data_IF_243915596419
#
_entry.id   IF_243915596419
#
_cell.length_a   1.000
_cell.length_b   1.000
_cell.length_c   1.000
_cell.angle_alpha   90.00
_cell.angle_beta   90.00
_cell.angle_gamma   90.00
#
_symmetry.space_group_name_H-M   'P 1'
#
loop_
_entity.id
_entity.type
_entity.pdbx_description
1 polymer ?
#
# COMPACT_ATOMS: atom_id res chain seq x y z
N UNK A 1 3.84 4.62 -3.66
CA UNK A 1 5.25 3.97 -3.95
C UNK A 1 6.15 4.24 -1.99
N UNK A 2 6.78 5.66 -1.85
CA UNK A 2 7.40 6.14 -0.70
C UNK A 2 7.05 5.46 0.29
N UNK A 3 5.45 5.57 0.72
CA UNK A 3 5.10 5.33 2.14
C UNK A 3 5.34 3.48 2.52
N UNK A 4 4.81 2.81 1.42
CA UNK A 4 5.43 1.72 1.32
C UNK A 4 6.50 0.77 1.51
N UNK A 5 7.83 1.66 0.55
CA UNK A 5 8.57 1.17 0.93
C UNK A 5 9.51 1.62 1.87
N UNK A 6 9.15 2.62 2.34
CA UNK A 6 9.53 3.05 4.05
C UNK A 6 9.02 2.01 5.21
N UNK A 7 7.72 1.21 4.79
CA UNK A 7 7.00 0.71 5.96
C UNK A 7 7.49 -0.61 5.83
N UNK A 8 8.10 -1.33 4.47
CA UNK A 8 8.92 -2.51 3.86
C UNK A 8 10.18 -2.49 4.44
N UNK A 9 10.94 -1.44 4.66
CA UNK A 9 11.88 -1.26 5.56
C UNK A 9 12.02 -1.27 6.67
N UNK A 10 10.72 -0.57 7.47
CA UNK A 10 10.74 -0.44 8.86
C UNK A 10 10.03 -1.85 9.44
N UNK A 11 9.58 -2.78 8.27
CA UNK A 11 8.88 -4.55 8.68
C UNK A 11 10.47 -5.00 9.03
N UNK A 12 11.25 -4.88 8.26
CA UNK A 12 12.29 -5.82 8.24
C UNK A 12 13.66 -5.31 8.99
N UNK A 13 13.81 -3.84 9.11
CA UNK A 13 14.85 -3.36 9.89
C UNK A 13 14.93 -3.13 11.18
N UNK A 14 13.34 -3.11 11.84
CA UNK A 14 12.91 -2.84 13.06
C UNK A 14 13.01 -1.37 13.81
N UNK A 15 13.60 -0.68 12.87
CA UNK A 15 14.47 0.91 12.68
C UNK A 15 13.79 1.69 12.30
N UNK A 16 13.48 2.92 12.25
CA UNK A 16 12.89 3.91 11.36
C UNK A 16 14.09 4.89 11.12
N UNK A 17 14.78 4.47 10.37
CA UNK A 17 15.96 5.46 9.39
C UNK A 17 15.19 6.21 8.64
N UNK A 18 14.65 7.33 9.01
CA UNK A 18 14.33 8.77 8.60
C UNK A 18 15.40 9.05 8.07
N UNK A 19 15.53 8.59 6.82
CA UNK A 19 16.20 9.62 5.93
C UNK A 19 16.54 11.08 6.05
N UNK A 20 17.92 11.67 5.93
CA UNK A 20 17.85 13.02 5.96
C UNK A 20 16.83 13.58 5.19
N UNK A 21 16.41 12.67 3.84
CA UNK A 21 14.93 13.30 2.75
C UNK A 21 13.94 12.28 3.24
N UNK A 22 13.13 12.81 4.11
CA UNK A 22 12.23 11.64 4.87
C UNK A 22 10.75 11.65 3.37
N UNK A 23 11.22 12.92 2.13
CA UNK A 23 9.55 12.69 1.34
C UNK A 23 8.77 13.47 1.59
N UNK A 24 7.65 13.24 2.63
CA UNK A 24 6.51 13.75 3.24
C UNK A 24 6.93 15.15 3.60
N UNK A 25 7.45 15.41 4.51
CA UNK A 25 8.26 16.80 4.91
C UNK A 25 8.26 17.39 4.13
N UNK A 26 9.37 17.43 3.20
CA UNK A 26 10.32 18.08 2.07
C UNK A 26 8.61 18.71 1.11
N UNK A 27 7.94 17.42 0.42
CA UNK A 27 7.05 17.89 -0.63
C UNK A 27 5.74 18.69 0.18
N UNK A 28 5.78 18.50 1.66
CA UNK A 28 4.85 19.51 2.01
C UNK A 28 5.24 21.26 2.58
N UNK A 29 6.56 21.27 2.92
CA UNK A 29 7.26 22.39 2.59
C UNK A 29 7.17 23.05 0.99
N UNK A 30 7.85 22.32 0.21
CA UNK A 30 7.42 22.71 -1.34
C UNK A 30 6.47 22.98 -1.83
N UNK A 31 5.20 22.35 -1.23
CA UNK A 31 4.08 22.97 -1.46
C UNK A 31 3.23 23.93 -0.53
N UNK A 32 4.05 24.07 0.12
CA UNK A 32 3.45 25.63 1.25
C UNK A 32 4.46 26.58 0.20
N UNK A 33 5.28 26.56 0.14
CA UNK A 33 6.42 27.15 -0.89
C UNK A 33 6.06 27.68 -1.90
N UNK A 34 5.30 26.63 -2.99
CA UNK A 34 4.82 27.04 -3.94
C UNK A 34 3.37 27.75 -4.05
N UNK A 35 2.79 27.16 -3.06
CA UNK A 35 1.33 27.77 -2.57
C UNK A 35 1.83 29.03 -2.09
N UNK A 36 2.76 29.95 -1.23
CA UNK A 36 2.89 31.04 -1.01
C UNK A 36 3.24 32.11 -2.54
N UNK A 37 4.54 31.30 -3.10
CA UNK A 37 4.69 31.95 -4.35
C UNK A 37 3.26 32.37 -5.32
N UNK A 38 2.81 31.14 -5.13
CA UNK A 38 1.49 31.50 -6.14
C UNK A 38 0.68 33.30 -5.66
N UNK A 39 0.31 32.78 -4.63
CA UNK A 39 -0.13 34.27 -3.88
C UNK A 39 0.73 35.21 -4.10
N UNK A 40 1.80 34.96 -4.04
CA UNK A 40 2.95 36.51 -4.37
C UNK A 40 2.87 36.94 -5.87
N UNK A 41 3.21 35.83 -6.57
CA UNK A 41 3.31 36.10 -8.11
C UNK A 41 1.86 36.12 -9.21
N UNK A 42 0.91 36.32 -8.19
CA UNK A 42 -0.48 36.67 -8.79
C UNK A 42 -1.10 35.78 -9.48
N UNK A 43 -0.87 34.76 -9.79
CA UNK A 43 -1.41 33.39 -10.94
C UNK A 43 -0.64 32.46 -11.04
N UNK A 44 -1.82 31.63 -11.69
CA UNK A 44 -1.23 30.18 -11.86
C UNK A 44 -0.88 29.94 -12.59
N UNK A 45 -0.75 30.84 -13.75
CA UNK A 45 -0.23 30.26 -15.46
C UNK A 45 1.29 31.00 -14.95
N UNK A 46 2.18 31.55 -14.08
CA UNK A 46 3.26 31.39 -13.78
C UNK A 46 4.14 30.19 -14.48
N UNK A 47 3.57 28.62 -13.08
CA UNK A 47 4.18 27.59 -13.11
C UNK A 47 4.05 26.75 -14.52
N UNK A 48 3.12 27.63 -15.72
CA UNK A 48 3.29 26.60 -17.05
C UNK A 48 4.55 26.98 -17.87
N UNK A 49 5.34 28.21 -17.10
CA UNK A 49 6.36 29.23 -17.91
C UNK A 49 7.45 28.62 -17.83
N UNK A 50 8.62 28.57 -19.07
CA UNK A 50 9.83 27.63 -19.28
C UNK A 50 10.77 27.89 -17.73
N UNK A 51 10.72 27.05 -16.77
CA UNK A 51 11.86 27.01 -15.83
C UNK A 51 13.05 28.00 -16.28
N UNK A 52 14.15 27.37 -17.15
CA UNK A 52 15.21 28.33 -17.24
C UNK A 52 15.19 29.75 -18.16
N UNK A 53 14.31 30.33 -18.81
CA UNK A 53 14.00 30.84 -19.71
C UNK A 53 13.30 32.36 -18.25
N UNK A 54 12.66 32.13 -17.33
CA UNK A 54 12.02 32.73 -16.01
C UNK A 54 12.93 32.83 -14.85
N UNK A 55 13.66 32.12 -14.97
CA UNK A 55 15.25 31.93 -13.95
C UNK A 55 16.12 32.69 -14.58
N UNK A 56 16.36 33.36 -15.83
CA UNK A 56 17.31 34.15 -16.31
C UNK A 56 18.63 33.78 -16.67
N UNK A 57 18.62 32.32 -16.68
CA UNK A 57 19.97 31.59 -17.00
C UNK A 57 20.71 31.84 -18.50
N UNK A 58 22.01 32.22 -18.38
CA UNK A 58 22.65 32.62 -19.14
C UNK A 58 22.08 31.39 -20.72
N UNK A 59 22.44 32.11 -21.47
CA UNK A 59 22.32 31.41 -22.93
C UNK A 59 23.13 30.30 -23.20
N UNK A 60 24.76 30.88 -22.58
CA UNK A 60 25.73 29.95 -22.51
C UNK A 60 25.37 28.18 -22.39
N UNK A 61 24.52 28.55 -20.78
CA UNK A 61 24.74 27.29 -19.68
C UNK A 61 23.04 26.39 -20.73
N UNK A 62 22.21 27.05 -20.99
CA UNK A 62 20.86 26.81 -22.22
C UNK A 62 21.30 25.92 -22.89
N UNK A 63 22.59 26.06 -24.00
CA UNK A 63 22.75 25.39 -25.02
C UNK A 63 23.78 24.33 -24.78
N UNK A 64 23.75 23.78 -23.66
CA UNK A 64 24.75 22.83 -23.18
C UNK A 64 23.80 21.57 -22.70
N UNK A 65 22.38 22.16 -22.16
CA UNK A 65 21.28 21.22 -21.91
C UNK A 65 20.51 21.06 -22.66
N UNK A 66 20.44 19.23 -23.14
CA UNK A 66 19.36 18.69 -23.68
C UNK A 66 18.03 19.57 -24.11
N UNK A 67 17.41 19.59 -25.40
CA UNK A 67 16.40 20.22 -25.61
C UNK A 67 15.50 20.09 -24.95
N UNK A 68 14.89 18.70 -24.48
CA UNK A 68 14.48 18.32 -23.96
C UNK A 68 13.94 18.72 -22.14
N UNK A 69 15.07 18.90 -21.91
CA UNK A 69 14.97 19.64 -20.46
C UNK A 69 14.80 21.29 -20.32
N UNK A 70 15.66 21.79 -21.67
CA UNK A 70 15.27 23.48 -22.11
C UNK A 70 13.86 23.83 -21.93
N UNK A 71 13.03 23.84 -22.48
CA UNK A 71 11.47 24.12 -22.73
C UNK A 71 10.79 23.73 -21.26
N UNK A 72 11.10 22.73 -20.22
CA UNK A 72 10.62 22.05 -19.61
C UNK A 72 9.87 23.50 -18.90
N UNK A 73 8.58 23.51 -18.23
CA UNK A 73 7.80 24.08 -17.56
C UNK A 73 8.41 23.87 -16.06
N UNK A 74 8.09 24.56 -15.27
CA UNK A 74 8.30 24.67 -13.33
C UNK A 74 7.37 23.32 -13.04
N UNK A 75 6.41 23.11 -13.66
CA UNK A 75 5.60 21.97 -13.25
C UNK A 75 6.34 20.72 -13.51
N UNK A 76 6.80 20.76 -14.89
CA UNK A 76 7.41 19.69 -15.34
C UNK A 76 9.03 19.05 -14.66
N UNK A 77 9.59 20.48 -14.56
CA UNK A 77 10.80 20.01 -13.57
C UNK A 77 10.40 20.02 -11.88
N UNK A 78 9.21 20.47 -11.44
CA UNK A 78 8.77 19.49 -10.53
C UNK A 78 8.49 17.77 -10.18
N UNK A 79 8.04 17.59 -11.16
CA UNK A 79 7.35 16.40 -11.85
C UNK A 79 9.25 15.40 -11.86
N UNK A 80 10.43 15.92 -12.54
CA UNK A 80 11.24 15.42 -12.83
C UNK A 80 12.06 15.20 -11.26
N UNK A 81 11.97 16.28 -10.40
CA UNK A 81 12.38 16.22 -9.16
C UNK A 81 11.45 15.37 -8.16
N UNK A 82 10.59 15.20 -8.25
CA UNK A 82 9.96 13.79 -7.80
C UNK A 82 10.40 12.39 -7.98
N UNK A 83 10.28 12.33 -9.41
CA UNK A 83 10.60 11.25 -9.71
C UNK A 83 12.11 10.86 -9.08
N UNK A 84 12.93 12.00 -9.13
CA UNK A 84 14.83 11.87 -8.91
C UNK A 84 14.77 11.30 -6.73
N UNK A 85 14.27 11.90 -5.97
CA UNK A 85 13.64 11.67 -5.22
C UNK A 85 13.26 10.33 -4.74
N UNK A 86 11.94 10.09 -5.18
CA UNK A 86 11.39 8.96 -5.62
C UNK A 86 12.04 7.36 -5.45
N UNK A 87 13.00 7.98 -6.56
CA UNK A 87 13.71 6.96 -7.05
C UNK A 87 15.10 6.73 -6.28
N UNK A 88 15.74 8.09 -5.36
CA UNK A 88 16.79 7.63 -4.73
C UNK A 88 16.18 7.01 -3.27
N UNK A 89 14.96 7.39 -2.58
CA UNK A 89 14.50 6.75 -1.13
C UNK A 89 14.11 5.47 -1.49
N UNK A 90 13.79 5.52 -2.64
CA UNK A 90 13.73 3.54 -3.11
C UNK A 90 14.72 2.76 -2.96
N UNK A 91 15.84 3.15 -3.99
CA UNK A 91 17.20 2.39 -3.79
C UNK A 91 17.68 2.66 -2.31
N UNK A 92 18.39 3.88 -1.62
CA UNK A 92 18.61 4.20 -0.49
C UNK A 92 17.61 2.58 0.05
N UNK A 93 16.71 2.71 0.52
CA UNK A 93 15.73 1.55 1.32
C UNK A 93 16.01 0.45 0.98
N UNK A 94 16.09 0.52 -0.15
CA UNK A 94 16.66 -1.43 -0.87
C UNK A 94 18.09 -1.54 -0.66
N UNK A 95 19.05 -0.75 -0.43
CA UNK A 95 20.53 -1.17 -0.22
C UNK A 95 20.46 -0.69 1.67
N UNK A 96 19.69 -0.02 2.10
CA UNK A 96 19.84 -0.51 4.00
C UNK A 96 19.13 -1.74 4.34
N UNK A 97 18.08 -2.03 3.76
CA UNK A 97 17.60 -3.70 4.17
C UNK A 97 18.08 -4.89 3.56
N UNK A 98 19.65 -4.17 2.72
CA UNK A 98 20.05 -5.47 2.32
C UNK A 98 21.24 -5.49 3.00
N UNK A 99 21.78 -4.68 3.35
CA UNK A 99 22.82 -4.73 4.07
C UNK A 99 22.64 -4.97 5.50
N UNK A 100 21.30 -4.69 6.28
CA UNK A 100 21.08 -5.27 7.74
C UNK A 100 20.88 -7.14 7.04
N UNK A 101 20.03 -7.07 6.45
CA UNK A 101 20.12 -8.60 6.08
C UNK A 101 21.23 -9.83 6.13
N UNK A 102 21.85 -8.90 5.18
CA UNK A 102 23.27 -9.66 4.95
C UNK A 102 24.04 -9.70 6.27
N UNK A 103 24.17 -8.54 6.93
CA UNK A 103 24.55 -8.59 8.06
C UNK A 103 24.84 -9.91 9.27
N UNK A 104 22.67 -9.55 9.52
CA UNK A 104 22.26 -11.00 9.94
C UNK A 104 22.72 -12.18 10.26
N UNK A 105 22.90 -12.40 8.61
CA UNK A 105 23.14 -14.00 8.02
C UNK A 105 24.26 -13.96 8.30
N UNK A 106 25.40 -13.40 7.98
CA UNK A 106 26.50 -13.54 8.37
C UNK A 106 26.74 -14.07 9.89
N UNK A 107 25.80 -13.16 10.70
CA UNK A 107 25.53 -13.17 12.36
C UNK A 107 25.55 -14.95 12.72
N UNK A 108 24.24 -15.48 11.93
CA UNK A 108 23.55 -16.26 12.06
C UNK A 108 24.71 -17.53 11.68
N UNK A 109 25.43 -17.35 10.54
CA UNK A 109 26.73 -18.77 9.96
C UNK A 109 27.49 -18.44 11.26
N UNK A 110 27.73 -16.90 11.91
CA UNK A 110 28.98 -17.19 12.50
C UNK A 110 28.47 -18.40 13.95
N UNK A 111 28.05 -17.62 14.71
CA UNK A 111 27.09 -18.61 15.90
C UNK A 111 26.86 -19.55 15.88
N UNK A 112 26.82 -20.13 14.78
CA UNK A 112 25.85 -21.97 14.72
C UNK A 112 24.75 -22.23 14.68
N UNK A 113 24.07 -21.11 14.97
CA UNK A 113 22.58 -21.00 15.09
C UNK A 113 22.10 -20.99 13.31
N UNK A 114 22.87 -21.46 12.40
CA UNK A 114 21.97 -21.51 11.15
C UNK A 114 20.97 -22.27 10.61
N UNK A 115 20.71 -23.16 11.54
CA UNK A 115 19.28 -24.11 11.64
C UNK A 115 17.95 -24.06 12.87
N UNK A 116 18.50 -22.80 13.54
CA UNK A 116 17.69 -22.43 14.18
C UNK A 116 16.54 -20.95 13.77
N UNK A 117 17.82 -20.36 12.94
CA UNK A 117 17.13 -18.74 12.68
C UNK A 117 16.27 -18.85 11.63
N UNK A 118 15.83 -19.77 11.29
CA UNK A 118 15.28 -20.13 9.70
C UNK A 118 13.93 -20.95 10.65
N UNK A 119 13.64 -20.29 11.58
CA UNK A 119 12.22 -21.03 12.10
C UNK A 119 11.48 -19.83 12.35
N UNK A 120 12.26 -17.97 12.12
CA UNK A 120 10.96 -17.22 12.62
C UNK A 120 9.89 -17.40 11.00
N UNK A 121 9.06 -17.11 11.00
CA UNK A 121 8.00 -17.33 10.00
C UNK A 121 8.12 -16.38 8.95
N UNK A 122 8.72 -15.43 8.71
CA UNK A 122 9.15 -15.19 7.56
C UNK A 122 10.41 -14.49 6.84
N UNK A 123 11.52 -15.39 8.33
CA UNK A 123 12.68 -14.90 7.83
C UNK A 123 13.62 -15.62 6.89
N UNK A 124 12.83 -16.88 6.07
CA UNK A 124 13.49 -17.39 5.37
C UNK A 124 13.37 -16.98 3.50
N UNK A 125 12.41 -15.98 3.55
CA UNK A 125 12.51 -15.35 1.98
C UNK A 125 13.07 -14.09 1.95
N UNK A 126 13.70 -13.83 0.84
CA UNK A 126 14.51 -12.83 0.16
C UNK A 126 13.69 -11.92 0.55
N UNK A 127 14.31 -10.69 0.93
CA UNK A 127 13.03 -9.61 1.65
C UNK A 127 12.74 -8.39 0.49
N UNK A 128 12.87 -8.69 -0.84
CA UNK A 128 12.62 -8.65 -2.24
C UNK A 128 11.13 -9.05 -2.32
N UNK A 129 11.07 -10.27 -1.94
CA UNK A 129 9.73 -11.24 -2.04
C UNK A 129 8.67 -10.03 -1.87
N UNK A 130 8.89 -9.13 -0.58
CA UNK A 130 7.70 -8.38 -0.08
C UNK A 130 7.40 -7.10 -1.08
N UNK A 131 8.26 -6.88 -1.95
CA UNK A 131 8.27 -5.67 -2.88
C UNK A 131 7.25 -6.18 -4.19
N UNK A 132 7.29 -7.79 -4.76
CA UNK A 132 7.07 -8.16 -5.74
C UNK A 132 5.69 -7.84 -5.74
N UNK A 133 4.45 -8.08 -4.50
CA UNK A 133 3.14 -7.87 -4.62
C UNK A 133 2.77 -6.85 -4.95
N UNK A 134 3.78 -5.60 -4.49
CA UNK A 134 3.66 -4.46 -4.99
C UNK A 134 3.57 -3.61 -6.41
N UNK A 135 4.90 -4.21 -6.67
CA UNK A 135 5.31 -4.29 -7.97
C UNK A 135 4.44 -4.90 -9.15
N UNK A 136 3.72 -5.66 -8.65
CA UNK A 136 2.87 -6.64 -9.84
C UNK A 136 1.40 -5.90 -9.46
N UNK A 137 1.28 -5.36 -8.65
CA UNK A 137 0.00 -3.88 -8.27
C UNK A 137 0.20 -3.33 -9.13
N UNK A 138 0.77 -2.33 -9.34
CA UNK A 138 1.69 -1.24 -10.02
C UNK A 138 1.51 -1.81 -12.04
N UNK A 139 2.22 -2.52 -11.73
CA UNK A 139 1.89 -3.05 -13.32
C UNK A 139 0.85 -3.45 -13.99
N UNK A 140 -0.33 -3.98 -13.19
CA UNK A 140 -1.46 -3.57 -13.20
C UNK A 140 -2.51 -2.49 -13.50
N UNK A 141 -2.51 -1.74 -12.59
CA UNK A 141 -3.05 -0.37 -12.63
C UNK A 141 -2.49 0.14 -14.31
N UNK A 142 -1.22 -0.11 -14.09
CA UNK A 142 -0.39 0.42 -15.63
C UNK A 142 -1.03 0.05 -16.82
N UNK A 143 -1.24 -1.23 -17.10
CA UNK A 143 -1.94 -2.15 -17.54
C UNK A 143 -2.87 -2.12 -18.20
N UNK A 144 -4.03 -1.71 -17.14
CA UNK A 144 -5.36 -1.53 -17.32
C UNK A 144 -5.88 -0.44 -17.44
N UNK A 145 -5.22 0.75 -17.45
CA UNK A 145 -5.29 1.86 -17.66
C UNK A 145 -4.86 2.23 -19.33
N UNK A 146 -4.14 1.56 -19.28
CA UNK A 146 -3.38 1.82 -21.07
C UNK A 146 -4.72 0.58 -21.85
N UNK A 147 -4.95 -0.17 -21.65
CA UNK A 147 -5.71 -1.18 -22.17
C UNK A 147 -7.46 -0.79 -22.13
N UNK A 148 -7.60 0.63 -21.43
CA UNK A 148 -9.25 1.17 -20.87
C UNK A 148 -8.98 2.42 -21.14
N UNK A 149 -8.96 2.90 -22.60
CA UNK A 149 -8.80 4.78 -22.66
C UNK A 149 -9.55 5.31 -21.72
N UNK A 150 -11.13 4.77 -22.31
CA UNK A 150 -12.84 5.62 -21.47
C UNK A 150 -12.34 5.77 -20.57
N UNK A 151 -11.41 4.86 -19.17
CA UNK A 151 -11.51 5.16 -17.74
C UNK A 151 -10.15 5.93 -17.57
N UNK A 152 -9.19 5.82 -18.68
CA UNK A 152 -8.57 6.79 -18.64
C UNK A 152 -8.84 8.39 -18.81
N UNK A 153 -9.87 8.44 -19.70
CA UNK A 153 -10.69 10.09 -20.27
C UNK A 153 -11.45 10.47 -19.44
N UNK A 154 -12.29 9.65 -19.36
CA UNK A 154 -14.06 10.08 -18.50
C UNK A 154 -14.06 9.83 -17.08
N UNK A 155 -12.97 8.58 -16.50
CA UNK A 155 -13.94 7.86 -14.96
C UNK A 155 -12.20 8.00 -14.43
N UNK A 156 -11.27 8.74 -14.54
CA UNK A 156 -9.92 9.04 -13.74
C UNK A 156 -10.21 8.86 -11.90
N UNK A 157 -11.03 9.78 -12.00
CA UNK A 157 -11.68 10.08 -10.47
C UNK A 157 -11.46 9.12 -9.34
N UNK A 158 -12.89 8.31 -9.92
CA UNK A 158 -13.11 7.17 -9.18
C UNK A 158 -11.85 6.05 -9.25
N UNK A 159 -11.34 6.15 -9.72
CA UNK A 159 -9.94 5.24 -10.51
C UNK A 159 -8.77 5.32 -9.70
N UNK A 160 -8.68 6.31 -9.64
CA UNK A 160 -7.18 7.07 -8.58
C UNK A 160 -7.78 6.33 -7.33
N UNK A 161 -9.25 6.84 -6.54
CA UNK A 161 -9.76 6.35 -5.02
C UNK A 161 -10.11 4.94 -5.03
N UNK A 162 -9.91 4.16 -5.89
CA UNK A 162 -9.68 2.91 -5.97
C UNK A 162 -8.50 2.26 -5.98
N UNK A 163 -7.31 2.56 -6.77
CA UNK A 163 -6.00 2.49 -6.45
C UNK A 163 -5.34 2.78 -4.93
N UNK A 164 -6.11 4.34 -4.95
CA UNK A 164 -5.74 4.73 -3.30
C UNK A 164 -6.15 4.04 -2.34
N UNK A 165 -7.31 3.30 -2.16
CA UNK A 165 -7.88 2.49 -0.89
C UNK A 165 -7.11 1.08 -1.30
N UNK A 166 -6.61 0.26 -2.56
CA UNK A 166 -5.63 -0.58 -2.74
C UNK A 166 -4.41 -0.24 -1.73
N UNK A 167 -3.97 0.93 -1.78
CA UNK A 167 -2.69 0.84 -1.53
C UNK A 167 -2.46 1.28 -0.04
N UNK A 168 -3.50 2.16 0.41
CA UNK A 168 -4.08 2.09 1.79
C UNK A 168 -4.24 0.87 2.74
N UNK A 169 -4.78 -0.06 1.61
CA UNK A 169 -4.94 -1.48 2.45
C UNK A 169 -3.99 -2.13 2.49
N UNK A 170 -3.13 -2.12 1.72
CA UNK A 170 -1.84 -3.01 1.53
C UNK A 170 -0.44 -2.51 2.73
N UNK A 171 -0.66 -1.21 2.63
CA UNK A 171 0.23 -0.70 3.58
C UNK A 171 -0.18 -0.89 4.84
N UNK A 172 -1.87 -0.45 5.57
CA UNK A 172 -2.23 -0.95 6.58
C UNK A 172 -1.96 -3.00 6.94
N UNK A 173 -2.29 -3.60 6.38
CA UNK A 173 -1.92 -4.81 6.90
C UNK A 173 -0.36 -5.28 7.42
N UNK A 174 0.65 -4.38 6.73
CA UNK A 174 1.56 -4.34 6.64
C UNK A 174 2.28 -3.86 8.10
N UNK A 175 1.49 -2.87 8.13
CA UNK A 175 1.55 -2.34 9.59
C UNK A 175 1.21 -2.98 10.74
N UNK A 176 -0.03 -3.37 10.69
CA UNK A 176 -0.88 -4.58 11.80
C UNK A 176 0.15 -5.92 11.68
N UNK A 177 0.60 -6.79 10.72
CA UNK A 177 1.69 -7.50 10.98
C UNK A 177 2.46 -7.13 11.61
N UNK A 178 3.46 -6.24 11.61
CA UNK A 178 4.39 -5.35 11.88
C UNK A 178 4.32 -5.32 13.56
N UNK A 179 3.22 -4.35 14.11
CA UNK A 179 3.03 -4.44 15.58
C UNK A 179 2.47 -5.74 16.36
N UNK A 180 1.63 -6.23 15.43
CA UNK A 180 1.49 -7.70 16.25
C UNK A 180 2.17 -9.19 16.28
N UNK A 181 3.59 -8.70 15.82
CA UNK A 181 4.52 -9.97 15.04
C UNK A 181 3.95 -11.39 14.22
N UNK A 182 2.76 -10.89 13.42
CA UNK A 182 2.80 -11.33 12.74
C UNK A 182 2.79 -11.90 10.79
N UNK A 183 3.27 -13.01 10.50
CA UNK A 183 3.32 -13.50 9.08
C UNK A 183 3.41 -11.83 8.10
N UNK A 184 4.26 -11.61 6.41
CA UNK A 184 4.43 -10.63 5.83
C UNK A 184 3.25 -10.49 5.02
N UNK A 185 2.49 -9.84 4.84
CA UNK A 185 1.43 -9.99 3.86
C UNK A 185 1.68 -9.95 2.64
N UNK A 186 1.71 -11.01 1.94
CA UNK A 186 1.75 -11.12 0.65
C UNK A 186 0.74 -10.67 -0.67
N UNK A 187 -0.71 -11.35 0.47
CA UNK A 187 -1.55 -11.23 -0.40
C UNK A 187 -3.04 -9.99 -0.10
N UNK A 188 -3.15 -9.59 -1.34
CA UNK A 188 -3.61 -8.26 -1.33
C UNK A 188 -5.30 -8.74 -2.04
N UNK A 189 -6.28 -9.03 -1.09
CA UNK A 189 -7.63 -9.44 -2.16
C UNK A 189 -8.35 -8.18 -2.74
N UNK A 190 -7.54 -6.84 -2.80
CA UNK A 190 -8.04 -5.78 -3.62
C UNK A 190 -7.28 -6.14 -4.95
N UNK A 191 -6.75 -6.17 -5.48
CA UNK A 191 -5.97 -6.39 -6.32
C UNK A 191 -6.60 -7.96 -7.33
N UNK A 192 -7.55 -8.77 -6.61
CA UNK A 192 -7.99 -9.89 -7.43
C UNK A 192 -9.10 -9.04 -8.29
N UNK A 193 -10.03 -8.49 -8.52
CA UNK A 193 -10.41 -7.74 -9.48
C UNK A 193 -10.26 -6.70 -10.07
N UNK A 194 -9.38 -6.31 -10.01
CA UNK A 194 -7.92 -5.56 -10.75
C UNK A 194 -7.33 -6.34 -11.82
N UNK A 195 -6.93 -7.51 -11.23
CA UNK A 195 -6.07 -8.91 -11.99
C UNK A 195 -7.36 -9.20 -13.21
N UNK A 196 -8.60 -9.49 -12.60
CA UNK A 196 -9.53 -9.91 -13.34
C UNK A 196 -9.89 -8.66 -14.72
N UNK A 197 -10.18 -7.75 -14.26
CA UNK A 197 -10.14 -6.67 -14.92
C UNK A 197 -9.02 -6.36 -16.45
N UNK A 198 -7.94 -6.66 -15.74
CA UNK A 198 -6.68 -6.60 -16.71
C UNK A 198 -6.68 -7.74 -17.86
N UNK A 199 -7.15 -9.43 -17.20
CA UNK A 199 -6.94 -10.56 -18.03
C UNK A 199 -8.47 -10.47 -18.83
N UNK A 200 -9.60 -9.70 -18.42
CA UNK A 200 -10.96 -9.73 -19.27
C UNK A 200 -10.31 -8.40 -20.60
N UNK A 201 -9.88 -6.84 -20.03
CA UNK A 201 -9.29 -7.05 -21.21
C UNK A 201 -8.37 -7.19 -22.44
N UNK A 202 -7.57 -7.90 -22.12
CA UNK A 202 -6.33 -8.47 -22.33
C UNK A 202 -6.61 -9.34 -24.04
N UNK A 203 -8.05 -10.44 -23.70
CA UNK A 203 -8.59 -10.95 -24.69
C UNK A 203 -8.95 -10.09 -25.95
N UNK A 204 -9.43 -8.82 -26.01
CA UNK A 204 -8.91 -8.23 -27.25
C UNK A 204 -8.40 -7.95 -27.72
N UNK A 205 -6.95 -7.76 -26.81
CA UNK A 205 -6.39 -6.90 -27.22
C UNK A 205 -5.35 -8.52 -28.08
N UNK A 206 -5.42 -9.41 -27.51
CA UNK A 206 -4.56 -10.30 -27.70
C UNK A 206 -5.46 -10.99 -29.49
N UNK A 207 -6.67 -11.02 -29.58
CA UNK A 207 -7.39 -10.86 -30.83
C UNK A 207 -6.83 -9.67 -31.65
N UNK A 208 -6.32 -8.54 -31.32
CA UNK A 208 -6.09 -7.66 -33.13
C UNK A 208 -4.56 -7.83 -32.83
N UNK A 209 -3.96 -8.74 -32.23
CA UNK A 209 -2.58 -8.88 -32.32
C UNK A 209 -2.52 -9.84 -32.96
N UNK A 210 -3.15 -10.92 -32.57
CA UNK A 210 -2.99 -12.50 -33.29
C UNK A 210 -3.02 -12.18 -34.88
N UNK A 211 -3.39 -11.16 -35.86
CA UNK A 211 -3.09 -11.34 -37.42
C UNK A 211 -1.69 -10.95 -37.17
N UNK A 212 -1.22 -10.15 -36.54
CA UNK A 212 0.50 -9.63 -37.07
C UNK A 212 1.57 -10.82 -36.18
N UNK A 213 1.16 -11.57 -35.36
CA UNK A 213 1.88 -12.48 -34.38
C UNK A 213 1.86 -14.13 -35.08
N UNK A 214 0.93 -14.36 -35.92
CA UNK A 214 0.86 -15.55 -36.92
C UNK A 214 1.29 -15.75 -37.84
N UNK A 215 2.15 -14.84 -38.81
CA UNK A 215 2.99 -14.86 -39.24
C UNK A 215 4.20 -14.87 -38.88
N UNK A 216 4.40 -14.41 -37.43
CA UNK A 216 5.83 -14.16 -37.24
C UNK A 216 5.79 -15.53 -36.30
N UNK A 217 4.59 -16.57 -35.94
CA UNK A 217 5.09 -17.68 -35.36
C UNK A 217 4.68 -18.99 -36.33
N UNK A 218 4.16 -19.02 -36.90
CA UNK A 218 3.69 -19.93 -38.23
C UNK A 218 4.21 -19.55 -39.83
N UNK A 219 5.09 -18.56 -39.80
CA UNK A 219 5.77 -18.53 -41.51
C UNK A 219 4.75 -17.78 -42.34
N UNK A 220 4.87 -18.51 -43.44
CA UNK A 220 4.06 -18.20 -44.85
C UNK A 220 3.15 -19.31 -44.89
N UNK A 221 3.18 -19.99 -43.74
CA UNK A 221 1.95 -20.97 -43.59
C UNK A 221 0.66 -20.56 -42.82
N UNK A 222 -0.61 -20.66 -43.68
CA UNK A 222 -1.90 -20.43 -42.74
C UNK A 222 -1.78 -21.18 -41.26
N UNK A 223 -2.57 -19.92 -40.06
CA UNK A 223 -2.28 -20.54 -38.94
C UNK A 223 -3.42 -21.71 -39.04
N UNK A 224 -3.05 -22.63 -37.67
CA UNK A 224 -4.01 -23.62 -37.52
C UNK A 224 -5.70 -23.01 -37.07
N UNK A 225 -6.67 -23.69 -37.71
CA UNK A 225 -7.81 -22.99 -36.64
C UNK A 225 -8.50 -23.48 -35.24
N UNK A 226 -7.31 -24.20 -34.62
CA UNK A 226 -7.67 -24.25 -33.47
C UNK A 226 -6.09 -23.08 -32.58
N UNK A 227 -5.73 -22.20 -33.31
CA UNK A 227 -5.01 -21.30 -32.22
C UNK A 227 -5.69 -20.07 -32.44
N UNK A 228 -6.44 -19.56 -31.25
CA UNK A 228 -6.89 -18.59 -31.28
C UNK A 228 -6.43 -17.87 -29.98
N UNK A 229 -5.80 -16.66 -30.19
CA UNK A 229 -5.05 -15.87 -28.95
C UNK A 229 -5.38 -15.35 -28.29
N UNK A 230 -6.89 -14.93 -28.25
CA UNK A 230 -7.74 -14.50 -27.16
C UNK A 230 -9.02 -14.64 -27.14
N UNK A 231 -9.59 -14.48 -26.23
CA UNK A 231 -11.17 -14.35 -25.63
C UNK A 231 -12.05 -13.25 -25.77
N UNK A 232 -13.40 -13.50 -26.05
CA UNK A 232 -14.17 -12.58 -25.98
C UNK A 232 -13.91 -11.57 -24.56
N UNK A 233 -14.36 -10.22 -24.41
CA UNK A 233 -14.30 -9.93 -23.48
C UNK A 233 -15.86 -9.74 -22.83
N UNK A 234 -15.89 -10.44 -21.42
CA UNK A 234 -16.76 -10.72 -20.60
C UNK A 234 -17.30 -9.77 -20.18
N UNK A 235 -16.61 -8.54 -20.03
CA UNK A 235 -17.37 -7.23 -19.80
C UNK A 235 -17.86 -5.88 -20.82
N UNK A 236 -17.49 -6.49 -21.90
CA UNK A 236 -18.13 -6.35 -23.03
C UNK A 236 -17.29 -5.08 -23.10
N UNK A 237 -18.10 -3.64 -23.74
CA UNK A 237 -17.85 -2.77 -24.19
C UNK A 237 -18.50 -1.16 -23.73
N UNK A 238 -17.47 -0.25 -23.04
CA UNK A 238 -18.65 1.35 -22.33
C UNK A 238 -19.10 0.72 -21.32
N UNK A 239 -20.42 0.60 -21.52
CA UNK A 239 -21.19 0.71 -20.22
C UNK A 239 -20.95 -0.51 -18.89
N UNK A 240 -20.71 -1.17 -19.54
CA UNK A 240 -20.03 -2.94 -18.50
C UNK A 240 -18.90 -2.59 -17.74
N UNK A 241 -17.66 -2.03 -18.54
CA UNK A 241 -16.07 -1.54 -18.07
C UNK A 241 -16.15 -0.54 -16.89
N UNK A 242 -17.27 0.52 -17.11
CA UNK A 242 -17.69 1.50 -16.31
C UNK A 242 -18.24 1.38 -15.19
N UNK A 243 -19.10 0.56 -15.18
CA UNK A 243 -20.09 -0.43 -13.94
C UNK A 243 -19.15 -1.66 -12.93
N UNK A 244 -18.19 -2.17 -13.61
CA UNK A 244 -17.51 -2.43 -13.40
C UNK A 244 -16.17 -2.28 -12.41
N UNK A 245 -15.79 -0.93 -12.73
CA UNK A 245 -15.01 -0.07 -11.90
C UNK A 245 -15.52 0.33 -10.92
N UNK A 246 -16.83 1.05 -10.76
CA UNK A 246 -17.57 1.59 -9.57
C UNK A 246 -18.02 0.15 -8.80
N UNK A 247 -18.23 -1.06 -9.23
CA UNK A 247 -18.22 -2.20 -8.74
C UNK A 247 -16.59 -2.52 -7.83
N UNK A 248 -15.79 -2.53 -8.15
CA UNK A 248 -14.16 -2.49 -7.94
C UNK A 248 -13.83 -1.54 -6.44
N UNK A 249 -14.68 -0.21 -6.91
CA UNK A 249 -14.17 1.22 -5.86
C UNK A 249 -15.41 0.53 -4.69
N UNK A 250 -16.78 -0.06 -4.81
CA UNK A 250 -17.50 -0.30 -3.46
C UNK A 250 -17.16 -1.48 -3.03
N UNK A 251 -16.64 -2.59 -3.47
CA UNK A 251 -15.19 -3.34 -3.05
C UNK A 251 -14.56 -2.84 -2.81
N UNK A 252 -13.81 -2.26 -2.33
CA UNK A 252 -12.63 -1.55 -1.97
C UNK A 252 -13.01 -1.39 -0.79
N UNK A 253 -13.89 0.03 -0.71
CA UNK A 253 -14.36 0.70 0.04
C UNK A 253 -15.03 -0.54 1.32
N UNK A 254 -15.70 -1.43 1.04
CA UNK A 254 -16.14 -2.34 1.94
C UNK A 254 -14.85 -3.21 2.59
N UNK A 255 -13.84 -3.91 2.17
CA UNK A 255 -12.86 -4.48 2.31
C UNK A 255 -12.30 -3.61 3.11
N UNK A 256 -11.87 -2.26 3.06
CA UNK A 256 -11.00 -1.40 3.65
C UNK A 256 -11.31 -0.99 4.69
N UNK A 257 -12.99 -0.50 4.60
CA UNK A 257 -13.97 -0.16 5.93
C UNK A 257 -14.20 -1.19 6.54
N UNK A 258 -14.59 -2.56 6.55
CA UNK A 258 -14.23 -3.62 7.36
C UNK A 258 -13.06 -3.75 8.04
N UNK A 259 -11.72 -3.96 7.26
CA UNK A 259 -10.57 -3.93 7.97
C UNK A 259 -10.15 -2.51 9.14
N UNK A 260 -10.54 -1.45 8.75
CA UNK A 260 -10.54 -0.16 9.41
C UNK A 260 -11.32 -0.54 10.93
N UNK A 261 -12.63 -0.63 11.00
CA UNK A 261 -13.90 -1.41 11.75
C UNK A 261 -13.04 -2.22 12.81
N UNK A 262 -12.07 -3.59 12.11
CA UNK A 262 -11.93 -4.36 12.77
C UNK A 262 -10.49 -4.20 13.70
N UNK A 263 -9.65 -3.48 13.24
CA UNK A 263 -8.31 -3.01 13.68
C UNK A 263 -9.10 -1.89 14.74
N UNK A 264 -9.74 -1.16 14.80
CA UNK A 264 -10.29 0.42 15.08
C UNK A 264 -10.73 -0.83 17.06
N UNK A 265 -11.95 -1.50 16.56
CA UNK A 265 -13.01 -2.03 17.79
C UNK A 265 -11.17 -3.50 18.23
N UNK A 266 -10.83 -3.93 17.64
CA UNK A 266 -9.36 -5.27 18.36
C UNK A 266 -8.78 -4.33 19.38
N UNK A 267 -8.18 -2.70 19.10
CA UNK A 267 -7.83 -2.53 19.51
C UNK A 267 -8.01 -1.13 20.99
N UNK A 268 -9.38 -0.51 20.61
CA UNK A 268 -10.24 -0.15 21.60
C UNK A 268 -10.76 -1.55 22.64
N UNK A 269 -10.81 -2.65 22.17
CA UNK A 269 -11.04 -3.72 23.05
C UNK A 269 -10.30 -3.96 24.09
N UNK A 270 -8.97 -4.20 23.63
CA UNK A 270 -7.94 -4.32 23.74
C UNK A 270 -7.37 -3.65 25.30
N UNK A 271 -7.40 -1.90 24.79
CA UNK A 271 -7.01 -0.91 25.59
C UNK A 271 -8.76 -0.59 26.87
N UNK A 272 -9.41 -1.22 26.66
CA UNK A 272 -10.60 -0.86 27.25
C UNK A 272 -10.69 0.23 27.36
N UNK A 273 -11.03 1.12 26.19
CA UNK A 273 -11.67 2.59 25.50
C UNK A 273 -12.12 2.57 24.80
N UNK A 274 -13.18 3.52 24.70
CA UNK A 274 -13.69 4.00 23.37
C UNK A 274 -13.09 5.12 22.31
N UNK A 275 -13.32 4.95 21.81
CA UNK A 275 -12.29 5.58 20.60
C UNK A 275 -13.41 6.95 20.36
N UNK A 276 -14.34 7.13 20.23
CA UNK A 276 -15.30 8.06 20.03
C UNK A 276 -15.87 8.68 21.35
N UNK A 277 -16.41 8.00 22.37
CA UNK A 277 -16.54 8.13 23.52
C UNK A 277 -15.43 8.04 24.87
N UNK A 278 -16.39 8.97 25.97
CA UNK A 278 -15.46 8.84 27.07
C UNK A 278 -16.08 7.27 28.30
N UNK A 279 -15.26 6.33 28.06
CA UNK A 279 -16.16 5.24 29.18
C UNK A 279 -16.02 5.38 30.69
N UNK A 280 -15.35 6.14 31.24
CA UNK A 280 -15.65 6.46 32.44
C UNK A 280 -15.53 7.81 32.75
N UNK A 281 -16.50 8.65 32.38
CA UNK A 281 -17.02 10.20 32.53
C UNK A 281 -16.51 10.12 34.15
N UNK A 282 -15.05 11.37 34.53
CA UNK A 282 -15.03 11.67 35.43
C UNK A 282 -16.08 12.42 36.30
N UNK A 283 -16.41 11.80 37.42
CA UNK A 283 -17.48 12.70 38.40
C UNK A 283 -16.47 13.46 39.22
N UNK A 284 -16.24 14.47 39.61
CA UNK A 284 -15.66 15.25 40.53
C UNK A 284 -17.35 15.04 41.91
N UNK A 285 -16.25 14.73 42.60
CA UNK A 285 -16.88 14.21 43.97
C UNK A 285 -16.60 12.70 44.51
N UNK A 286 -16.67 11.37 43.57
CA UNK A 286 -16.67 10.41 43.92
C UNK A 286 -15.38 9.67 44.31
N UNK A 287 -14.22 10.29 44.41
CA UNK A 287 -12.85 10.20 45.44
C UNK A 287 -12.53 9.53 46.53
N UNK A 288 -13.99 10.10 47.22
CA UNK A 288 -13.76 9.93 48.36
C UNK A 288 -14.40 9.06 49.55
N UNK A 289 -15.14 8.32 48.65
CA UNK A 289 -16.19 7.40 49.36
C UNK A 289 -15.42 5.56 48.91
N UNK A 290 -14.82 5.61 47.83
CA UNK A 290 -14.33 4.28 47.46
C UNK A 290 -13.53 3.83 48.14
N UNK A 291 -12.62 4.64 48.88
CA UNK A 291 -11.45 5.01 49.37
C UNK A 291 -11.90 4.67 51.28
N UNK A 292 -12.51 4.65 51.58
CA UNK A 292 -13.46 4.17 52.90
C UNK A 292 -14.12 3.02 52.69
N UNK A 293 -14.77 1.98 51.78
CA UNK A 293 -15.65 0.95 52.32
C UNK A 293 -14.69 0.43 51.72
N UNK A 294 -13.42 -0.10 51.66
CA UNK A 294 -12.44 -1.21 51.07
C UNK A 294 -11.90 -1.71 52.36
N UNK A 295 -11.90 -0.80 54.07
CA UNK A 295 -11.32 -1.28 55.20
C UNK A 295 -11.94 -2.21 56.13
N UNK A 296 -13.61 -2.30 56.15
CA UNK A 296 -14.64 -2.73 57.04
C UNK A 296 -15.17 -3.94 56.67
N UNK A 297 -15.10 -4.89 56.29
CA UNK A 297 -15.77 -6.14 56.67
C UNK A 297 -15.14 -7.55 56.44
N UNK A 298 -14.66 -8.20 57.30
CA UNK A 298 -14.07 -9.36 57.68
C UNK A 298 -14.77 -9.99 58.55
N UNK A 299 -15.42 -10.89 58.60
CA UNK A 299 -15.88 -11.99 60.01
C UNK A 299 -17.55 -12.02 59.65
N UNK A 300 -18.89 -12.90 60.40
CA UNK A 300 -18.64 -14.33 59.57
C UNK A 300 -20.15 -14.40 59.96
N UNK A 301 -20.56 -14.99 58.96
CA UNK A 301 -21.36 -16.78 59.25
C UNK A 301 -22.36 -17.31 58.28
N UNK A 302 -21.91 -18.78 58.36
CA UNK A 302 -21.74 -20.21 57.59
C UNK A 302 -23.52 -20.12 57.06
N UNK A 303 -23.65 -20.53 55.93
CA UNK A 303 -24.00 -22.60 55.87
C UNK A 303 -23.35 -23.10 54.33
N UNK A 304 -23.38 -24.46 55.15
CA UNK A 304 -22.83 -25.54 53.85
C UNK A 304 -23.77 -25.68 53.05
N UNK A 305 -23.26 -27.21 52.07
CA UNK A 305 -23.72 -28.31 51.48
C UNK A 305 -24.37 -27.39 49.94
N UNK A 306 -24.12 -28.13 48.59
CA UNK A 306 -23.17 -29.66 48.58
C UNK A 306 -22.65 -29.71 47.14
N UNK A 307 -21.17 -29.84 46.90
CA UNK A 307 -20.15 -30.69 45.30
C UNK A 307 -21.37 -31.78 45.56
N UNK A 308 -21.77 -32.31 44.16
CA UNK A 308 -22.09 -33.47 43.58
C UNK A 308 -21.21 -33.54 42.50
N UNK A 309 -20.20 -34.49 42.43
CA UNK A 309 -19.48 -35.14 41.34
C UNK A 309 -18.76 -36.47 41.74
N UNK A 310 -19.80 -37.19 41.47
CA UNK A 310 -18.90 -38.59 40.76
C UNK A 310 -20.46 -39.68 40.02
N UNK A 311 -20.13 -40.18 38.92
CA UNK A 311 -20.03 -41.31 38.42
C UNK A 311 -19.97 -41.45 36.74
N UNK A 312 -18.19 -41.80 36.71
CA UNK A 312 -18.38 -42.66 35.17
C UNK A 312 -18.93 -44.25 35.47
N UNK A 313 -19.00 -45.29 34.34
CA UNK A 313 -19.68 -46.22 33.86
C UNK A 313 -21.01 -46.66 33.65
N UNK A 314 -21.47 -46.92 32.40
CA UNK A 314 -20.73 -47.92 31.69
C UNK A 314 -21.77 -48.17 30.25
N UNK A 315 -21.41 -48.57 28.98
CA UNK A 315 -21.66 -49.45 27.93
C UNK A 315 -23.21 -48.82 27.41
N UNK A 316 -23.57 -49.18 26.20
CA UNK A 316 -22.86 -50.14 25.08
C UNK A 316 -22.73 -49.32 24.00
#
# INVERSE_FOLDING_TARGET
MAFYVQTWEEYHTHTLTLGVVNGPVEGVLILVLVYALTGYLGGASFWQQPMLATLGVPSSIIGLVPSALRDLSFTGWYMVQGAVVLVYNTAESARTVLRVWHKEQKEAKAHGTAAEVGKGVNRDNHPFLGLLPFAITWALVVVYLVLQPEILHSHLVPFVFFVGLINAYSVGQMITAHVSHLPFPYYNVLVLPLAWGVVDSLGPLLRRIEPAVAPLLFGSSEPPSSFKLGWPSALGDGVYQVAYMFCMLGMAVGVYGSFVVDVIVTICDYLDIWCLTIKHPHVEGESSDKAATGATSGQASSTSVSLDTTTVQKRK
#
